data_IF_349334424261
#
_entry.id   IF_349334424261
#
_cell.length_a   1.000
_cell.length_b   1.000
_cell.length_c   1.000
_cell.angle_alpha   90.00
_cell.angle_beta   90.00
_cell.angle_gamma   90.00
#
_symmetry.space_group_name_H-M   'P 1'
#
loop_
_entity.id
_entity.type
_entity.pdbx_description
1 polymer ?
#
# COMPACT_ATOMS: atom_id res chain seq x y z
N UNK A 1 -28.21 -3.18 -1.65
CA UNK A 1 -26.46 -3.32 -0.99
C UNK A 1 -25.68 -3.34 -2.58
N UNK A 2 -25.25 -1.86 -2.38
CA UNK A 2 -23.95 -1.60 -3.05
C UNK A 2 -22.80 -1.51 -3.50
N UNK A 3 -22.49 -2.45 -4.46
CA UNK A 3 -20.76 -3.07 -3.88
C UNK A 3 -20.12 -2.02 -3.76
N UNK A 4 -19.51 -1.89 -2.16
CA UNK A 4 -18.52 -1.22 -1.81
C UNK A 4 -17.56 -0.95 -1.91
N UNK A 5 -16.81 -1.76 -2.93
CA UNK A 5 -15.34 -1.84 -3.71
C UNK A 5 -15.63 -1.69 -5.69
N UNK A 6 -15.00 -0.80 -6.03
CA UNK A 6 -15.22 -0.67 -7.56
C UNK A 6 -14.73 -1.76 -7.84
N UNK A 7 -14.74 -1.75 -9.46
CA UNK A 7 -14.30 -3.54 -10.28
C UNK A 7 -13.00 -3.62 -10.10
N UNK A 8 -12.08 -2.82 -9.32
CA UNK A 8 -10.51 -2.76 -9.33
C UNK A 8 -9.28 -2.60 -8.38
N UNK A 9 -8.81 -2.78 -8.15
CA UNK A 9 -7.87 -2.56 -6.92
C UNK A 9 -6.59 -0.90 -7.61
N UNK A 10 -6.62 -0.27 -6.46
CA UNK A 10 -5.78 1.08 -7.23
C UNK A 10 -5.04 1.32 -5.75
N UNK A 11 -3.90 2.10 -5.53
CA UNK A 11 -3.05 2.35 -4.82
C UNK A 11 -1.99 3.09 -4.75
N UNK A 12 -1.74 4.24 -4.49
CA UNK A 12 -1.17 5.24 -4.70
C UNK A 12 0.63 5.42 -3.21
N UNK A 13 1.41 5.08 -3.28
CA UNK A 13 2.32 5.16 -2.67
C UNK A 13 3.17 6.29 -3.02
N UNK A 14 3.84 7.29 -1.63
CA UNK A 14 4.26 8.28 -1.96
C UNK A 14 5.46 8.11 -0.71
N UNK A 15 6.56 9.11 -1.48
CA UNK A 15 8.04 9.09 -0.75
C UNK A 15 8.20 9.91 0.45
N UNK A 16 7.10 10.72 0.82
CA UNK A 16 6.93 11.73 1.74
C UNK A 16 5.63 11.61 2.54
N UNK A 17 5.47 12.40 3.73
CA UNK A 17 4.06 12.32 4.34
C UNK A 17 3.19 13.10 3.45
N UNK A 18 1.84 12.89 3.55
CA UNK A 18 1.15 14.26 3.57
C UNK A 18 1.12 14.41 2.14
N UNK A 19 1.23 12.80 0.90
CA UNK A 19 0.80 12.83 -0.20
C UNK A 19 1.88 13.45 -0.96
N UNK A 20 3.18 13.69 -0.20
CA UNK A 20 4.34 14.67 -0.82
C UNK A 20 5.70 13.95 -2.07
N UNK A 21 6.35 14.26 -2.74
CA UNK A 21 7.50 13.60 -3.30
C UNK A 21 6.68 13.00 -4.33
N UNK A 22 7.29 12.29 -4.85
CA UNK A 22 7.67 11.21 -5.98
C UNK A 22 6.38 10.03 -5.18
N UNK A 23 5.16 9.32 -6.68
CA UNK A 23 4.21 9.26 -6.50
C UNK A 23 4.44 7.79 -7.42
N UNK A 24 3.47 6.47 -6.83
CA UNK A 24 4.09 5.54 -7.87
C UNK A 24 2.33 5.06 -7.38
N UNK A 25 1.87 4.65 -8.92
CA UNK A 25 0.55 3.93 -8.81
C UNK A 25 0.87 2.61 -9.15
N UNK A 26 -0.63 2.08 -8.20
CA UNK A 26 -0.12 0.25 -8.27
C UNK A 26 -1.98 -0.41 -8.51
N UNK A 27 -2.09 -1.19 -9.04
CA UNK A 27 -2.81 -2.27 -9.46
C UNK A 27 -2.76 -3.66 -9.41
N UNK A 28 -1.90 -3.92 -9.07
CA UNK A 28 -1.49 -5.70 -8.89
C UNK A 28 -0.42 -5.92 -7.78
N UNK A 29 -0.35 -6.92 -7.73
CA UNK A 29 0.49 -7.61 -6.33
C UNK A 29 2.32 -7.47 -6.79
N UNK A 30 2.42 -7.02 -5.54
CA UNK A 30 3.81 -6.74 -5.92
C UNK A 30 5.05 -7.48 -4.53
N UNK A 31 5.89 -8.14 -5.15
CA UNK A 31 6.27 -9.02 -4.42
C UNK A 31 7.74 -8.40 -3.63
N UNK A 32 8.67 -6.93 -4.87
CA UNK A 32 9.67 -6.48 -4.15
C UNK A 32 9.01 -4.74 -4.30
N UNK A 33 8.73 -3.94 -3.75
CA UNK A 33 8.73 -2.45 -3.57
C UNK A 33 10.00 -2.33 -4.52
N UNK A 34 11.07 -2.30 -4.21
CA UNK A 34 12.04 -1.42 -4.45
C UNK A 34 12.89 -2.55 -5.95
N UNK A 35 12.80 -3.43 -5.74
CA UNK A 35 12.76 -4.02 -7.49
C UNK A 35 12.06 -3.44 -8.69
N UNK A 36 10.76 -3.57 -7.99
CA UNK A 36 9.64 -2.68 -9.09
C UNK A 36 9.68 -1.38 -9.36
N UNK A 37 9.85 -0.19 -8.23
CA UNK A 37 9.90 0.78 -8.23
C UNK A 37 11.22 1.76 -7.57
N UNK A 38 11.87 0.80 -7.27
CA UNK A 38 13.41 1.56 -6.44
C UNK A 38 12.85 2.89 -5.60
N UNK A 39 11.52 2.17 -4.69
CA UNK A 39 11.20 2.73 -3.24
C UNK A 39 11.90 1.90 -2.34
N UNK A 40 12.41 2.60 -1.19
CA UNK A 40 13.03 1.53 -0.19
C UNK A 40 11.78 1.53 1.23
N UNK A 41 11.18 3.20 0.73
CA UNK A 41 10.08 3.55 1.84
C UNK A 41 8.95 4.57 1.25
N UNK A 42 7.83 3.77 1.77
CA UNK A 42 6.64 4.52 1.62
C UNK A 42 5.90 5.73 2.73
N UNK A 43 6.08 6.99 2.93
CA UNK A 43 5.80 7.53 3.81
C UNK A 43 4.37 7.50 4.19
N UNK A 44 3.45 7.59 3.01
CA UNK A 44 1.97 8.17 3.21
C UNK A 44 1.96 7.22 1.44
N UNK A 45 0.33 6.80 1.90
CA UNK A 45 -0.58 6.16 0.75
C UNK A 45 -2.04 6.55 0.45
N UNK A 46 -2.57 6.24 -0.42
CA UNK A 46 -3.93 6.63 -0.88
C UNK A 46 -4.43 5.12 -1.16
N UNK A 47 -5.56 4.00 -0.57
CA UNK A 47 -6.27 3.02 -1.18
C UNK A 47 -7.60 3.98 -1.72
N UNK A 48 -7.65 4.21 -3.22
CA UNK A 48 -8.56 4.60 -4.00
C UNK A 48 -9.83 3.10 -3.91
N UNK A 49 -9.35 2.60 -4.42
CA UNK A 49 -10.05 1.22 -4.72
C UNK A 49 -9.91 -0.18 -4.07
N UNK A 50 -10.39 -0.87 -3.68
CA UNK A 50 -10.11 -2.50 -3.74
C UNK A 50 -9.27 -1.91 -1.80
N UNK A 51 -8.79 -3.22 -1.26
CA UNK A 51 -8.30 -3.36 0.17
C UNK A 51 -6.79 -4.17 -0.21
N UNK A 52 -6.10 -4.07 0.33
CA UNK A 52 -4.64 -4.48 0.70
C UNK A 52 -3.33 -5.10 1.53
N UNK A 53 -2.73 -5.41 1.58
CA UNK A 53 -2.18 -6.11 2.55
C UNK A 53 -0.71 -5.51 2.32
N UNK A 54 0.07 -4.93 3.36
CA UNK A 54 1.44 -4.26 3.11
C UNK A 54 2.02 -5.28 4.18
N UNK A 55 3.37 -5.52 3.41
CA UNK A 55 4.44 -6.30 4.46
C UNK A 55 5.78 -5.39 4.43
N UNK A 56 6.17 -5.61 5.30
CA UNK A 56 7.45 -4.87 5.70
C UNK A 56 8.95 -5.34 4.91
N UNK A 57 8.26 -6.72 4.19
CA UNK A 57 9.96 -7.23 3.75
C UNK A 57 8.93 -7.74 2.61
N UNK A 58 10.11 -7.97 1.67
CA UNK A 58 9.96 -8.65 0.60
C UNK A 58 9.37 -10.10 0.25
N UNK A 59 9.07 -10.11 -1.00
CA UNK A 59 7.85 -12.09 -0.85
C UNK A 59 6.71 -12.18 0.02
N UNK A 60 5.68 -11.25 0.40
CA UNK A 60 4.81 -10.87 1.08
C UNK A 60 5.23 -11.66 2.90
N UNK A 61 6.13 -11.33 3.22
CA UNK A 61 6.95 -11.89 4.66
C UNK A 61 6.84 -10.42 5.52
N UNK A 62 7.51 -10.98 6.86
CA UNK A 62 7.22 -10.15 8.05
C UNK A 62 5.74 -9.67 8.57
N UNK A 63 5.88 -8.58 9.05
CA UNK A 63 4.94 -8.08 9.92
C UNK A 63 3.57 -7.36 8.44
N UNK A 64 2.27 -7.58 8.77
CA UNK A 64 1.55 -7.64 7.94
C UNK A 64 0.59 -6.49 8.24
N UNK A 65 0.32 -5.56 7.23
CA UNK A 65 -0.97 -4.24 7.63
C UNK A 65 -2.03 -4.10 6.45
N UNK A 66 -3.25 -4.22 6.95
CA UNK A 66 -4.62 -4.06 6.32
C UNK A 66 -4.72 -3.09 5.99
N UNK A 67 -4.46 -2.46 4.61
CA UNK A 67 -5.14 -1.03 4.24
C UNK A 67 -6.93 -1.18 3.70
N UNK A 68 -7.71 -0.96 3.99
CA UNK A 68 -8.84 -0.30 3.64
C UNK A 68 -8.70 0.71 2.43
N UNK A 69 -9.89 1.08 1.85
CA UNK A 69 -10.12 2.28 1.06
C UNK A 69 -10.22 3.54 2.09
N UNK A 70 -9.13 4.37 1.53
CA UNK A 70 -8.48 5.52 2.57
C UNK A 70 -7.48 6.37 2.14
N UNK A 71 -7.28 7.46 2.95
CA UNK A 71 -6.29 8.37 2.49
C UNK A 71 -5.40 7.93 4.15
N UNK A 72 -4.54 7.54 4.33
CA UNK A 72 -2.86 7.81 5.49
C UNK A 72 -1.89 8.36 4.72
N UNK A 73 -1.84 9.57 5.78
CA UNK A 73 -0.41 10.53 5.72
C UNK A 73 0.13 10.19 6.28
N UNK A 74 0.75 9.19 6.95
CA UNK A 74 1.36 9.04 7.55
C UNK A 74 1.32 7.19 8.12
N UNK A 75 3.20 6.27 8.15
CA UNK A 75 3.13 5.39 7.75
C UNK A 75 2.28 4.90 9.27
N UNK A 76 2.10 5.68 10.11
CA UNK A 76 1.12 5.08 11.63
C UNK A 76 -0.23 5.25 11.76
N UNK A 77 -0.80 5.41 10.34
CA UNK A 77 -2.00 5.45 10.17
C UNK A 77 -2.42 3.93 9.69
N UNK A 78 -1.55 3.37 9.10
CA UNK A 78 -1.94 2.05 8.64
C UNK A 78 -1.24 0.94 9.82
N UNK A 79 -0.60 1.31 11.05
CA UNK A 79 0.09 0.59 12.10
C UNK A 79 0.88 0.39 12.25
N UNK A 80 1.55 0.70 11.24
CA UNK A 80 3.15 0.56 11.03
C UNK A 80 3.88 1.21 11.50
N UNK A 81 5.13 0.47 12.45
CA UNK A 81 6.10 1.33 13.56
C UNK A 81 7.30 2.26 12.46
N UNK A 82 7.29 2.12 11.03
CA UNK A 82 8.26 2.82 10.53
C UNK A 82 7.74 2.56 9.27
N UNK A 83 8.25 3.69 7.99
CA UNK A 83 7.55 3.23 6.55
C UNK A 83 8.39 2.55 5.90
N UNK A 84 9.03 1.69 6.46
CA UNK A 84 9.51 -0.10 5.30
C UNK A 84 8.37 -0.07 4.51
N UNK A 85 7.88 -0.73 3.17
CA UNK A 85 7.25 -1.41 2.85
C UNK A 85 8.01 -2.45 1.62
N UNK A 86 8.57 -3.51 2.23
CA UNK A 86 8.65 -4.65 1.55
C UNK A 86 7.89 -4.86 0.32
N UNK A 87 6.80 -5.23 0.35
CA UNK A 87 5.82 -6.39 -0.64
C UNK A 87 4.25 -5.80 -0.32
N UNK A 88 3.73 -5.64 -1.14
CA UNK A 88 2.26 -5.92 -1.04
C UNK A 88 1.65 -6.71 -2.02
N UNK A 89 0.11 -6.99 -1.94
CA UNK A 89 -1.05 -8.00 -2.33
C UNK A 89 -2.53 -7.02 -2.28
N UNK A 90 -3.30 -7.66 -3.46
CA UNK A 90 -4.22 -7.19 -2.86
C UNK A 90 -5.42 -8.36 -2.20
N UNK A 91 -6.13 -7.72 -1.42
CA UNK A 91 -7.31 -8.71 -0.76
C UNK A 91 -8.54 -8.74 -1.89
N UNK A 92 -8.33 -10.32 -2.18
CA UNK A 92 -9.43 -10.53 -3.48
C UNK A 92 -10.51 -11.76 -2.88
N UNK A 93 -10.54 -11.91 -1.33
CA UNK A 93 -11.04 -13.18 -0.74
C UNK A 93 -12.16 -12.29 0.76
N UNK A 94 -13.54 -12.32 0.20
CA UNK A 94 -14.38 -11.66 1.89
C UNK A 94 -14.84 -12.91 2.16
#
# INVERSE_FOLDING_TARGET
>A
MGKVYGSGWNLRLYERPDFGGQMVECSVDCPSVYDAYKLREAYSCVVTDGAWVFYDLPSYRGHQYLLERGEYRQHRDWGAPSAGVGSFRRVTEF
#
